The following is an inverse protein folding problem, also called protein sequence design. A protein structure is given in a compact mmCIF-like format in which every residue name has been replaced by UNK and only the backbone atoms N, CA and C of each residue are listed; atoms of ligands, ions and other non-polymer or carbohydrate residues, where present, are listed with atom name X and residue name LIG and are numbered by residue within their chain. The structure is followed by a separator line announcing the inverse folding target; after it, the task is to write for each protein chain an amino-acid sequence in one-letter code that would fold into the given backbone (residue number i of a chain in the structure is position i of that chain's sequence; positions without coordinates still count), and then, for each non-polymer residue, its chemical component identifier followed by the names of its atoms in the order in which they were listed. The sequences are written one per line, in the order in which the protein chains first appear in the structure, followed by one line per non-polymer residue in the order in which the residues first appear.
data_IF_944464267882
#
_entry.id   IF_944464267882
#
_cell.length_a   1.000
_cell.length_b   1.000
_cell.length_c   1.000
_cell.angle_alpha   90.00
_cell.angle_beta   90.00
_cell.angle_gamma   90.00
#
_symmetry.space_group_name_H-M   'P 1'
#
loop_
_entity.id
_entity.type
_entity.pdbx_description
1 polymer ?
#
# COMPACT_ATOMS: atom_id res chain seq x y z
N UNK A 1 2.42 -9.87 7.12
CA UNK A 1 1.34 -8.72 7.15
C UNK A 1 2.15 -7.59 7.47
N UNK A 2 1.98 -6.65 6.80
CA UNK A 2 2.62 -5.00 7.04
C UNK A 2 1.43 -3.87 7.08
N UNK A 3 2.14 -3.50 8.37
CA UNK A 3 1.20 -2.39 8.71
C UNK A 3 1.78 -1.07 8.49
N UNK A 4 1.56 0.40 7.59
CA UNK A 4 1.78 1.49 7.73
C UNK A 4 0.72 2.61 8.85
N UNK A 5 1.31 2.57 9.85
CA UNK A 5 0.05 3.52 11.02
C UNK A 5 0.38 4.74 11.02
N UNK A 6 -0.38 5.56 11.70
CA UNK A 6 0.02 7.07 12.13
C UNK A 6 1.66 7.59 11.79
N UNK A 7 1.82 7.97 11.96
CA UNK A 7 3.22 8.59 11.40
C UNK A 7 4.33 7.61 10.88
N UNK A 8 3.99 7.02 10.55
CA UNK A 8 4.79 5.82 10.11
C UNK A 8 5.11 6.42 8.47
N UNK A 9 4.56 6.98 7.91
CA UNK A 9 4.77 7.56 6.47
C UNK A 9 4.20 9.29 6.18
N UNK A 10 4.73 10.10 6.12
CA UNK A 10 4.79 11.19 5.89
C UNK A 10 4.66 11.91 4.86
N UNK A 11 4.71 11.19 3.58
CA UNK A 11 5.46 11.12 2.39
C UNK A 11 4.13 11.23 1.51
N UNK A 12 3.95 12.00 0.12
CA UNK A 12 2.79 11.99 -0.39
C UNK A 12 2.96 10.47 -1.76
N UNK A 13 4.14 9.87 -1.34
CA UNK A 13 4.38 8.51 -2.57
C UNK A 13 4.82 7.52 -2.01
N UNK A 14 4.09 6.52 -1.58
CA UNK A 14 4.59 5.46 -1.15
C UNK A 14 5.35 4.81 -2.40
N UNK A 15 6.82 3.88 -2.31
CA UNK A 15 6.82 3.28 -3.51
C UNK A 15 7.58 2.30 -3.19
N UNK A 16 7.05 0.72 -4.09
CA UNK A 16 7.63 -0.25 -3.67
C UNK A 16 8.23 -0.64 -5.28
N UNK A 17 9.67 -0.26 -4.76
CA UNK A 17 10.30 -0.85 -5.57
C UNK A 17 10.92 -2.05 -5.62
N UNK A 18 11.16 -2.96 -4.89
CA UNK A 18 12.10 -4.14 -4.85
C UNK A 18 11.62 -5.02 -5.44
N UNK A 19 12.56 -6.11 -6.72
CA UNK A 19 11.33 -7.17 -6.58
C UNK A 19 11.73 -8.39 -5.73
N UNK A 20 12.76 -8.20 -4.76
CA UNK A 20 12.98 -9.52 -3.70
C UNK A 20 12.29 -8.74 -2.27
N UNK A 21 11.78 -7.47 -2.48
CA UNK A 21 11.76 -6.69 -0.60
C UNK A 21 10.74 -7.57 -0.11
N UNK A 22 9.13 -7.96 -0.51
CA UNK A 22 8.09 -8.71 0.50
C UNK A 22 8.17 -9.55 -0.54
N UNK A 23 8.58 -10.88 -0.88
CA UNK A 23 8.32 -11.91 -1.08
C UNK A 23 7.21 -12.72 -0.80
N UNK A 24 6.71 -12.45 0.64
CA UNK A 24 5.80 -12.78 1.42
C UNK A 24 4.76 -12.13 2.06
N UNK A 25 4.48 -11.20 1.23
CA UNK A 25 3.66 -9.87 1.76
C UNK A 25 2.16 -10.15 1.01
N UNK A 26 1.44 -10.57 2.32
CA UNK A 26 0.37 -11.23 1.94
C UNK A 26 -1.03 -9.76 1.93
N UNK A 27 -0.87 -9.07 2.91
CA UNK A 27 -1.44 -8.50 3.50
C UNK A 27 -0.45 -7.16 3.73
N UNK A 28 -1.00 -5.81 2.88
CA UNK A 28 -0.76 -4.50 3.57
C UNK A 28 -1.75 -3.88 3.99
N UNK A 29 -1.80 -3.36 5.06
CA UNK A 29 -2.44 -2.03 5.76
C UNK A 29 -1.83 -0.68 6.10
N UNK A 30 -2.25 0.10 5.02
CA UNK A 30 -2.86 1.55 5.41
C UNK A 30 -3.39 2.10 6.22
N UNK A 31 -2.85 2.95 7.38
CA UNK A 31 -3.91 3.54 8.42
C UNK A 31 -3.36 4.13 8.63
N UNK A 32 -4.45 5.62 9.00
CA UNK A 32 -4.51 7.21 8.89
C UNK A 32 -2.96 7.69 8.33
N UNK A 33 -3.18 7.34 6.97
CA UNK A 33 -2.04 7.88 6.11
C UNK A 33 -2.52 8.95 5.79
N UNK A 34 -2.39 10.39 6.63
CA UNK A 34 -3.09 11.43 5.92
C UNK A 34 -2.53 12.27 4.65
N UNK A 35 -1.30 12.07 4.49
CA UNK A 35 -0.95 12.89 3.75
C UNK A 35 -0.58 12.08 2.24
N UNK A 36 -0.63 10.49 2.59
CA UNK A 36 -0.48 9.30 1.34
C UNK A 36 -1.69 9.86 -0.06
N UNK A 37 -1.07 10.37 -1.51
CA UNK A 37 -1.73 10.42 -2.51
C UNK A 37 -1.55 9.41 -3.42
N UNK A 38 0.09 8.75 -3.27
CA UNK A 38 -0.01 7.93 -4.32
C UNK A 38 0.67 6.36 -3.41
N UNK A 39 -0.03 5.17 -4.08
CA UNK A 39 0.69 4.03 -3.84
C UNK A 39 1.61 3.44 -5.09
N UNK A 40 2.70 3.67 -5.31
CA UNK A 40 3.32 2.95 -6.95
C UNK A 40 4.36 1.47 -6.21
N UNK A 41 3.69 0.70 -7.12
CA UNK A 41 4.05 -0.46 -7.07
C UNK A 41 5.19 -1.22 -8.10
N UNK A 42 6.00 -0.90 -8.20
CA UNK A 42 6.97 -1.41 -9.38
C UNK A 42 7.23 -2.86 -10.00
N UNK A 43 7.19 -3.46 -10.78
CA UNK A 43 7.17 -4.83 -11.62
C UNK A 43 7.88 -6.05 -10.44
N UNK A 44 7.10 -7.08 -10.38
CA UNK A 44 7.82 -8.00 -9.26
C UNK A 44 8.02 -7.84 -8.13
N UNK A 45 7.53 -5.95 -7.48
CA UNK A 45 7.21 -5.93 -5.96
C UNK A 45 6.06 -6.20 -5.52
N UNK A 46 5.68 -7.05 -4.38
CA UNK A 46 4.71 -7.32 -3.72
C UNK A 46 3.73 -8.63 -4.31
N UNK A 47 4.59 -9.33 -4.99
CA UNK A 47 3.89 -10.50 -5.94
C UNK A 47 2.82 -10.93 -5.58
N UNK A 48 3.21 -11.37 -4.06
CA UNK A 48 2.13 -12.68 -3.41
C UNK A 48 0.74 -11.81 -2.37
N UNK A 49 0.85 -10.57 -2.79
CA UNK A 49 -0.07 -9.77 -1.75
C UNK A 49 -1.58 -10.10 -2.27
N UNK A 50 -2.62 -10.35 -1.63
CA UNK A 50 -3.86 -10.80 -1.59
C UNK A 50 -4.71 -9.60 -0.89
N UNK A 51 -4.60 -9.05 0.11
CA UNK A 51 -5.12 -7.90 0.43
C UNK A 51 -4.57 -6.32 0.72
N UNK A 52 -5.25 -5.82 0.19
CA UNK A 52 -4.82 -4.28 0.60
C UNK A 52 -5.39 -3.70 1.31
N UNK A 53 -5.73 -3.50 2.58
CA UNK A 53 -6.64 -2.38 3.60
C UNK A 53 -6.08 -1.25 3.83
N UNK A 54 -7.13 -0.40 3.60
CA UNK A 54 -6.99 1.21 3.65
C UNK A 54 -8.03 1.68 4.59
N UNK A 55 -7.32 1.96 5.63
CA UNK A 55 -8.10 2.80 6.67
C UNK A 55 -7.44 3.72 7.04
N UNK A 56 -8.47 4.88 7.22
CA UNK A 56 -8.13 6.57 7.04
C UNK A 56 -7.41 7.34 6.52
N UNK A 57 -7.45 7.15 4.94
CA UNK A 57 -6.45 7.74 3.98
C UNK A 57 -6.71 8.63 2.99
N UNK A 58 -7.52 9.76 3.69
CA UNK A 58 -8.62 10.56 2.36
C UNK A 58 -7.86 11.10 1.89
N UNK A 59 -6.55 10.98 1.52
CA UNK A 59 -6.20 11.71 0.33
C UNK A 59 -5.22 10.80 -0.91
N UNK A 60 -5.43 9.35 -0.49
CA UNK A 60 -4.89 8.11 -1.26
C UNK A 60 -6.17 8.13 -2.83
N UNK A 61 -5.25 8.64 -3.80
CA UNK A 61 -6.24 8.81 -4.88
C UNK A 61 -5.82 7.64 -6.09
N UNK A 62 -4.01 6.88 -6.17
CA UNK A 62 -3.88 6.47 -7.05
C UNK A 62 -3.01 5.19 -6.56
N UNK A 63 -3.68 4.17 -6.73
CA UNK A 63 -3.27 2.69 -6.52
C UNK A 63 -3.13 1.98 -7.59
N UNK A 64 -2.33 1.18 -7.60
CA UNK A 64 -1.97 0.14 -9.17
C UNK A 64 -2.76 -0.53 -9.37
N UNK A 65 -3.44 -0.47 -10.53
CA UNK A 65 -4.64 -1.68 -11.25
C UNK A 65 -4.51 -2.85 -10.37
N UNK A 66 -3.58 -3.16 -10.60
CA UNK A 66 -3.45 -5.20 -10.12
C UNK A 66 -4.00 -5.03 -8.58
N UNK A 67 -3.87 -4.08 -8.08
CA UNK A 67 -4.72 -4.04 -6.41
C UNK A 67 -5.50 -3.49 -5.93
N UNK A 68 -6.47 -2.71 -7.16
CA UNK A 68 -7.51 -2.12 -7.25
C UNK A 68 -8.85 -3.28 -6.28
N UNK A 69 -8.62 -4.53 -7.26
CA UNK A 69 -9.67 -5.64 -6.78
C UNK A 69 -9.70 -6.77 -5.52
N UNK A 70 -8.03 -5.85 -4.85
CA UNK A 70 -7.54 -6.71 -3.67
C UNK A 70 -7.95 -5.88 -2.70
N UNK A 71 -8.67 -4.31 -2.75
CA UNK A 71 -8.04 -3.04 -2.17
C UNK A 71 -10.20 -3.87 -0.89
N UNK A 72 -9.80 -3.12 0.45
CA UNK A 72 -10.67 -3.53 1.32
C UNK A 72 -10.83 -1.99 1.61
N UNK A 73 -11.85 -0.90 1.78
CA UNK A 73 -11.81 -0.11 2.87
C UNK A 73 -12.92 -0.28 4.13
N UNK A 74 -11.90 0.19 4.84
CA UNK A 74 -12.68 -0.04 5.94
C UNK A 74 -12.47 1.07 7.05
#
# INVERSE_FOLDING_TARGET
MLLLGSDSYKWTKLVCSSSEGFPQLHILHLQSLLSLEELIVEEGAMMKLKNLKIDCCPRLRKIPERFKLLTTYS
#
